data_IF_533113396895
#
_entry.id   IF_533113396895
#
_cell.length_a   1.000
_cell.length_b   1.000
_cell.length_c   1.000
_cell.angle_alpha   90.00
_cell.angle_beta   90.00
_cell.angle_gamma   90.00
#
_symmetry.space_group_name_H-M   'P 1'
#
loop_
_entity.id
_entity.type
_entity.pdbx_description
1 polymer ?
#
# COMPACT_ATOMS: atom_id res chain seq x y z
N UNK A 1 -10.85 -28.38 -40.31
CA UNK A 1 -11.04 -29.14 -41.57
C UNK A 1 -9.12 -30.03 -41.62
N UNK A 2 -9.71 -31.61 -41.36
CA UNK A 2 -8.81 -32.46 -41.15
C UNK A 2 -9.07 -32.88 -42.69
N UNK A 3 -7.85 -33.04 -43.79
CA UNK A 3 -7.67 -33.81 -44.60
C UNK A 3 -7.87 -35.34 -44.18
N UNK A 4 -8.79 -36.32 -44.67
CA UNK A 4 -8.71 -37.43 -44.79
C UNK A 4 -8.12 -37.88 -46.60
N UNK A 5 -7.42 -38.81 -46.77
CA UNK A 5 -7.35 -38.87 -48.13
C UNK A 5 -7.91 -40.13 -48.93
N UNK A 6 -9.14 -40.03 -48.74
CA UNK A 6 -10.05 -40.48 -50.04
C UNK A 6 -9.23 -41.42 -50.83
N UNK A 7 -8.88 -42.62 -50.94
CA UNK A 7 -7.86 -42.81 -52.59
C UNK A 7 -8.93 -44.26 -52.52
N UNK A 8 -9.72 -43.98 -54.24
CA UNK A 8 -10.58 -44.16 -54.58
C UNK A 8 -10.84 -45.85 -53.70
N UNK A 9 -12.07 -46.09 -53.40
CA UNK A 9 -12.93 -46.38 -52.49
C UNK A 9 -13.57 -47.38 -53.81
N UNK A 10 -13.13 -48.27 -54.42
CA UNK A 10 -13.70 -49.64 -55.42
C UNK A 10 -14.99 -50.32 -54.71
N UNK A 11 -15.53 -50.75 -53.41
CA UNK A 11 -16.58 -51.33 -52.94
C UNK A 11 -17.28 -50.68 -52.03
N UNK A 12 -19.03 -50.75 -51.94
CA UNK A 12 -19.09 -49.94 -50.68
C UNK A 12 -18.54 -50.18 -49.49
N UNK A 13 -18.22 -48.94 -48.36
CA UNK A 13 -17.46 -48.98 -47.03
C UNK A 13 -17.83 -48.23 -46.15
N UNK A 14 -18.29 -49.00 -44.92
CA UNK A 14 -18.81 -48.42 -43.78
C UNK A 14 -17.35 -47.93 -43.10
N UNK A 15 -17.04 -46.58 -42.88
CA UNK A 15 -16.19 -46.74 -42.09
C UNK A 15 -16.81 -45.62 -40.87
N UNK A 16 -16.36 -46.36 -39.47
CA UNK A 16 -16.59 -45.80 -37.97
C UNK A 16 -15.35 -44.89 -38.01
N UNK A 17 -16.02 -43.27 -38.20
CA UNK A 17 -14.83 -42.17 -37.40
C UNK A 17 -15.02 -42.08 -36.47
N UNK A 18 -13.82 -42.52 -35.48
CA UNK A 18 -14.18 -42.64 -33.86
C UNK A 18 -13.43 -40.45 -34.04
N UNK A 19 -14.13 -39.99 -33.67
CA UNK A 19 -13.84 -38.49 -33.62
C UNK A 19 -13.11 -38.67 -32.30
N UNK A 20 -11.44 -38.86 -31.63
CA UNK A 20 -11.47 -38.27 -30.45
C UNK A 20 -11.70 -37.01 -29.89
N UNK A 21 -12.18 -36.73 -29.09
CA UNK A 21 -12.50 -36.07 -28.01
C UNK A 21 -11.26 -34.71 -28.47
N UNK A 22 -11.37 -33.43 -28.87
CA UNK A 22 -10.75 -32.52 -28.75
C UNK A 22 -9.61 -32.43 -27.31
N UNK A 23 -8.64 -32.69 -27.59
CA UNK A 23 -8.11 -31.73 -26.31
C UNK A 23 -9.11 -30.40 -26.09
N UNK A 24 -9.34 -31.12 -24.67
CA UNK A 24 -10.19 -29.11 -24.34
C UNK A 24 -8.67 -28.37 -24.85
N UNK A 25 -8.92 -27.02 -25.38
CA UNK A 25 -8.54 -26.25 -25.85
C UNK A 25 -8.88 -25.91 -24.10
N UNK A 26 -7.53 -25.11 -23.65
CA UNK A 26 -7.12 -24.42 -22.37
C UNK A 26 -8.18 -23.29 -22.82
N UNK A 27 -9.14 -22.63 -22.10
CA UNK A 27 -10.27 -22.04 -21.96
C UNK A 27 -8.98 -20.56 -22.52
N UNK A 28 -8.73 -19.96 -23.54
CA UNK A 28 -7.91 -18.90 -24.26
C UNK A 28 -9.39 -17.85 -23.08
N UNK A 29 -9.06 -17.52 -22.25
CA UNK A 29 -9.52 -16.51 -21.44
C UNK A 29 -8.96 -15.72 -22.65
N UNK A 30 -9.72 -15.05 -23.35
CA UNK A 30 -9.58 -14.07 -24.74
C UNK A 30 -10.16 -12.66 -23.79
N UNK A 31 -8.95 -12.16 -22.84
CA UNK A 31 -9.35 -10.84 -22.48
C UNK A 31 -9.25 -10.35 -23.64
N UNK A 32 -10.06 -9.77 -24.23
CA UNK A 32 -10.45 -9.47 -25.11
C UNK A 32 -10.75 -7.75 -24.18
N UNK A 33 -10.30 -6.76 -24.31
CA UNK A 33 -10.88 -5.94 -23.53
C UNK A 33 -12.17 -5.57 -23.49
N UNK A 34 -12.66 -6.13 -22.35
CA UNK A 34 -14.47 -6.47 -22.15
C UNK A 34 -15.03 -4.78 -22.57
N UNK A 35 -15.74 -5.10 -23.18
CA UNK A 35 -16.44 -3.47 -23.49
C UNK A 35 -17.25 -2.82 -22.35
N UNK A 36 -17.11 -3.79 -21.12
CA UNK A 36 -17.33 -2.64 -19.50
C UNK A 36 -15.70 -2.22 -19.55
N UNK A 37 -14.69 -2.02 -20.50
CA UNK A 37 -13.32 -1.80 -19.54
C UNK A 37 -12.96 -0.36 -20.90
N UNK A 38 -13.86 -0.18 -22.13
CA UNK A 38 -13.76 0.71 -22.58
C UNK A 38 -14.46 1.84 -22.62
N UNK A 39 -13.90 2.78 -22.14
CA UNK A 39 -14.57 3.85 -21.87
C UNK A 39 -15.82 4.62 -22.36
N UNK A 40 -16.15 4.32 -23.91
CA UNK A 40 -16.63 4.56 -25.00
C UNK A 40 -18.39 3.44 -24.17
N UNK A 41 -18.23 2.59 -23.77
CA UNK A 41 -19.66 1.92 -23.31
C UNK A 41 -19.50 1.90 -21.78
N UNK A 42 -18.58 2.32 -21.01
CA UNK A 42 -18.70 2.66 -19.98
C UNK A 42 -19.77 3.51 -19.36
N UNK A 43 -20.42 3.19 -18.54
CA UNK A 43 -22.02 4.03 -17.93
C UNK A 43 -21.22 5.56 -17.19
N UNK A 44 -20.26 5.01 -16.87
CA UNK A 44 -19.60 5.59 -15.37
C UNK A 44 -18.24 6.56 -16.13
N UNK A 45 -18.92 7.91 -16.29
CA UNK A 45 -17.65 8.68 -17.05
C UNK A 45 -16.53 9.17 -15.86
N UNK A 46 -14.79 9.25 -16.19
CA UNK A 46 -14.26 9.91 -15.39
C UNK A 46 -13.18 8.66 -14.87
N UNK A 47 -13.98 7.16 -14.91
CA UNK A 47 -13.44 6.28 -14.37
C UNK A 47 -12.29 5.39 -15.22
N UNK A 48 -10.95 5.32 -14.74
CA UNK A 48 -9.57 4.64 -15.62
C UNK A 48 -9.37 3.39 -14.21
N UNK A 49 -9.39 2.44 -15.32
CA UNK A 49 -8.48 1.30 -14.86
C UNK A 49 -6.98 1.02 -14.76
N UNK A 50 -6.56 1.23 -14.18
CA UNK A 50 -5.07 1.04 -14.21
C UNK A 50 -4.10 -0.43 -13.84
N UNK A 51 -4.00 -0.91 -15.07
CA UNK A 51 -3.20 -2.50 -14.63
C UNK A 51 -1.52 -2.56 -13.72
N UNK A 52 -1.46 -3.90 -13.10
CA UNK A 52 -0.01 -3.80 -12.07
C UNK A 52 0.79 -3.36 -13.66
N UNK A 53 0.58 -3.63 -14.99
CA UNK A 53 1.42 -4.27 -16.01
C UNK A 53 2.00 -2.65 -16.23
N UNK A 54 1.04 -1.65 -16.41
CA UNK A 54 0.65 -0.57 -16.49
C UNK A 54 1.22 0.36 -15.95
N UNK A 55 1.32 0.03 -14.33
CA UNK A 55 2.02 0.46 -13.27
C UNK A 55 3.60 0.72 -13.69
N UNK A 56 3.91 -0.39 -13.67
CA UNK A 56 5.42 -1.20 -14.10
C UNK A 56 6.16 -0.48 -14.63
N UNK A 57 5.50 -0.38 -16.22
CA UNK A 57 5.70 -0.09 -17.34
C UNK A 57 6.63 1.66 -17.12
N UNK A 58 5.69 2.90 -16.80
CA UNK A 58 5.95 4.12 -16.03
C UNK A 58 7.33 4.27 -15.63
N UNK A 59 8.25 4.86 -16.38
CA UNK A 59 9.99 5.05 -15.70
C UNK A 59 9.34 5.83 -14.60
N UNK A 60 10.01 5.69 -13.11
CA UNK A 60 9.86 6.44 -11.95
C UNK A 60 11.49 6.86 -11.39
N UNK A 61 11.16 7.81 -10.41
CA UNK A 61 12.23 8.28 -9.89
C UNK A 61 13.36 6.69 -8.83
N UNK A 62 14.53 6.80 -9.34
CA UNK A 62 14.98 5.76 -8.32
C UNK A 62 14.65 4.08 -9.06
N UNK A 63 13.66 3.83 -9.88
CA UNK A 63 13.73 2.46 -10.18
C UNK A 63 12.80 1.93 -9.68
N UNK A 64 11.67 2.67 -8.55
CA UNK A 64 10.59 2.01 -8.33
C UNK A 64 9.37 2.28 -8.44
N UNK A 65 8.36 0.94 -9.05
CA UNK A 65 7.21 1.22 -9.63
C UNK A 65 6.09 2.05 -8.59
N UNK A 66 5.29 3.03 -8.76
CA UNK A 66 4.81 3.84 -7.91
C UNK A 66 3.42 4.15 -8.35
N UNK A 67 2.18 4.01 -7.74
CA UNK A 67 0.69 4.04 -7.89
C UNK A 67 0.85 5.73 -8.59
N UNK A 68 0.89 6.27 -7.28
CA UNK A 68 0.72 7.73 -7.40
C UNK A 68 1.06 8.82 -8.05
N UNK A 69 2.35 8.39 -8.48
CA UNK A 69 3.35 8.52 -10.02
C UNK A 69 2.53 8.46 -11.01
N UNK A 70 2.46 7.11 -11.24
CA UNK A 70 1.75 6.58 -12.54
C UNK A 70 0.20 7.58 -12.48
N UNK A 71 -0.63 7.98 -11.44
CA UNK A 71 -1.90 8.22 -11.59
C UNK A 71 -1.68 9.93 -12.04
N UNK A 72 -0.15 10.68 -11.65
CA UNK A 72 0.20 12.05 -12.02
C UNK A 72 0.30 12.14 -13.39
N UNK A 73 0.30 11.08 -14.12
CA UNK A 73 0.52 11.36 -15.44
C UNK A 73 -0.63 11.31 -16.31
N UNK A 74 -1.64 11.02 -15.56
CA UNK A 74 -2.97 11.07 -16.14
C UNK A 74 -3.59 12.58 -16.71
N UNK A 75 -4.28 12.90 -17.45
CA UNK A 75 -4.93 13.99 -17.32
C UNK A 75 -5.81 14.85 -16.50
N UNK A 76 -5.29 16.11 -16.66
CA UNK A 76 -6.19 16.54 -14.92
C UNK A 76 -5.97 16.28 -13.70
N UNK A 77 -4.88 15.48 -14.00
CA UNK A 77 -3.93 15.15 -12.51
C UNK A 77 -2.32 16.20 -12.53
N UNK A 78 -2.13 17.06 -11.24
CA UNK A 78 -1.08 17.47 -11.03
C UNK A 78 -0.50 16.91 -9.43
N UNK A 79 0.68 17.11 -9.51
CA UNK A 79 1.84 16.36 -8.69
C UNK A 79 1.77 17.63 -7.91
N UNK A 80 1.71 18.95 -8.22
CA UNK A 80 2.06 20.06 -6.92
C UNK A 80 3.56 20.68 -7.32
N UNK A 81 4.23 19.44 -5.92
CA UNK A 81 6.07 19.75 -6.01
C UNK A 81 6.34 18.62 -7.22
N UNK A 82 7.06 18.39 -7.77
CA UNK A 82 7.58 17.34 -9.12
C UNK A 82 8.79 16.44 -7.73
N UNK A 83 8.34 15.30 -8.52
CA UNK A 83 8.78 13.98 -8.00
C UNK A 83 8.54 14.16 -6.07
N UNK A 84 7.33 14.45 -5.75
CA UNK A 84 6.44 14.13 -4.41
C UNK A 84 5.10 13.51 -4.70
N UNK A 85 4.74 12.77 -3.80
CA UNK A 85 3.71 12.13 -3.75
C UNK A 85 1.74 13.08 -3.69
N UNK A 86 2.15 14.29 -3.85
CA UNK A 86 0.91 14.99 -3.98
C UNK A 86 0.00 14.97 -4.94
N UNK A 87 -0.90 14.75 -4.99
CA UNK A 87 -1.78 14.76 -6.44
C UNK A 87 -3.28 15.31 -5.99
N UNK A 88 -3.53 16.16 -7.20
CA UNK A 88 -4.32 17.52 -6.96
C UNK A 88 -4.99 17.42 -8.27
N UNK A 89 -6.21 16.83 -8.09
CA UNK A 89 -7.10 16.39 -9.01
C UNK A 89 -8.55 17.35 -9.49
N UNK A 90 -8.14 17.84 -10.83
CA UNK A 90 -8.99 18.37 -11.09
C UNK A 90 -9.15 19.99 -10.56
N UNK A 91 -7.89 20.46 -10.01
CA UNK A 91 -8.12 21.86 -9.15
C UNK A 91 -8.77 21.38 -7.24
N UNK A 92 -8.89 19.89 -7.29
CA UNK A 92 -8.80 19.62 -6.09
C UNK A 92 -7.66 19.80 -5.08
N UNK A 93 -7.81 19.83 -3.79
CA UNK A 93 -6.54 19.27 -2.98
C UNK A 93 -6.45 18.28 -2.59
N UNK A 94 -5.10 17.80 -2.47
CA UNK A 94 -4.09 16.63 -2.45
C UNK A 94 -4.98 15.70 -0.94
N UNK A 95 -5.97 16.56 0.28
CA UNK A 95 -6.41 15.43 0.80
C UNK A 95 -7.66 15.40 0.80
N UNK A 96 -8.50 16.03 -0.01
CA UNK A 96 -9.60 15.96 -0.57
C UNK A 96 -9.90 14.24 -1.84
N UNK A 97 -8.29 14.10 -1.59
CA UNK A 97 -8.75 12.51 -2.72
C UNK A 97 -8.93 11.37 -1.66
N UNK A 98 -9.51 10.34 -1.70
CA UNK A 98 -9.77 9.25 -1.00
C UNK A 98 -8.97 8.39 -1.56
N UNK A 99 -8.26 7.89 -0.78
CA UNK A 99 -7.28 6.93 -1.38
C UNK A 99 -7.62 5.57 -0.43
N UNK A 100 -7.73 4.11 -0.97
CA UNK A 100 -7.99 3.01 -0.45
C UNK A 100 -7.16 1.64 -0.99
N UNK A 101 -7.07 0.64 0.01
CA UNK A 101 -7.16 -0.70 -0.52
C UNK A 101 -7.94 -1.39 -0.40
N UNK A 102 -8.25 -2.37 -1.56
CA UNK A 102 -9.08 -3.24 -1.37
C UNK A 102 -10.89 -2.68 -0.77
N UNK A 103 -11.01 -1.57 -1.59
CA UNK A 103 -12.34 -0.70 -0.99
C UNK A 103 -12.21 0.01 0.57
N UNK A 104 -10.95 -0.16 1.14
CA UNK A 104 -10.78 0.43 3.06
C UNK A 104 -10.09 1.51 2.92
N UNK A 105 -10.39 2.27 3.73
CA UNK A 105 -9.69 3.55 3.21
C UNK A 105 -8.55 4.06 3.86
N UNK A 106 -7.39 4.12 3.89
CA UNK A 106 -6.14 4.60 4.01
C UNK A 106 -5.85 6.15 4.43
N UNK A 107 -5.05 6.88 5.44
CA UNK A 107 -4.94 7.89 5.93
C UNK A 107 -4.02 8.63 5.12
N UNK A 108 -2.94 8.64 5.19
CA UNK A 108 -1.37 8.55 5.23
C UNK A 108 -0.93 7.99 3.83
N UNK A 109 -0.93 7.79 2.65
CA UNK A 109 -0.07 6.91 2.01
C UNK A 109 0.88 7.43 0.99
N UNK A 110 1.77 8.15 1.60
CA UNK A 110 3.04 8.45 1.62
C UNK A 110 4.36 8.26 2.40
N UNK A 111 5.23 7.40 1.70
CA UNK A 111 6.70 7.56 2.29
C UNK A 111 7.57 8.48 2.31
N UNK A 112 8.66 8.41 3.22
CA UNK A 112 9.35 9.77 3.17
C UNK A 112 9.18 11.13 2.16
N UNK A 113 8.23 11.85 2.93
CA UNK A 113 7.76 13.25 2.28
C UNK A 113 6.85 13.31 1.39
N UNK A 114 6.72 12.06 0.55
CA UNK A 114 5.91 11.88 -0.57
C UNK A 114 6.39 11.42 -1.65
N UNK A 115 8.01 11.11 -1.37
CA UNK A 115 9.09 10.45 -2.52
C UNK A 115 8.58 9.00 -2.95
N UNK A 116 7.94 8.51 -2.29
CA UNK A 116 7.15 6.98 -2.61
C UNK A 116 5.66 7.25 -1.77
N UNK A 117 4.89 6.28 -2.63
CA UNK A 117 3.79 5.77 -2.06
C UNK A 117 3.82 4.60 -1.18
N UNK A 118 2.67 4.20 -0.49
CA UNK A 118 2.57 3.24 0.43
C UNK A 118 1.67 2.34 -0.28
N UNK A 119 1.86 2.63 -1.80
CA UNK A 119 1.25 1.26 -2.40
C UNK A 119 2.04 0.66 -3.20
N UNK A 120 2.18 -1.13 -2.60
CA UNK A 120 3.60 -1.83 -3.15
C UNK A 120 2.65 -2.09 -4.67
N UNK A 121 3.64 -1.79 -5.79
CA UNK A 121 3.63 -2.22 -6.92
C UNK A 121 3.65 -3.64 -7.10
N UNK A 122 4.29 -4.92 -6.46
CA UNK A 122 4.32 -5.90 -6.52
C UNK A 122 3.10 -6.39 -5.97
N UNK A 123 2.29 -6.05 -4.78
CA UNK A 123 0.87 -6.83 -4.44
C UNK A 123 0.47 -6.00 -4.98
N UNK A 124 0.39 -5.09 -6.16
CA UNK A 124 -1.04 -4.73 -7.28
C UNK A 124 -1.58 -5.94 -8.25
N UNK A 125 -2.70 -5.94 -7.68
CA UNK A 125 -3.22 -6.60 -9.33
C UNK A 125 -4.05 -5.05 -10.23
N UNK A 126 -4.49 -4.15 -9.94
CA UNK A 126 -5.42 -2.80 -10.70
C UNK A 126 -5.53 -2.05 -9.55
N UNK A 127 -6.27 -1.16 -9.92
CA UNK A 127 -6.46 0.44 -9.38
C UNK A 127 -7.86 0.61 -10.23
N UNK A 128 -8.38 1.37 -9.52
CA UNK A 128 -9.74 2.07 -9.96
C UNK A 128 -9.54 3.40 -9.65
N UNK A 129 -9.48 4.13 -10.32
CA UNK A 129 -8.92 5.83 -10.34
C UNK A 129 -10.18 6.74 -10.67
N UNK A 130 -11.32 7.19 -9.98
CA UNK A 130 -12.21 8.08 -10.19
C UNK A 130 -11.94 9.79 -10.31
N UNK A 131 -11.50 10.18 -11.18
CA UNK A 131 -11.44 11.60 -11.32
C UNK A 131 -12.31 12.32 -10.89
N UNK A 132 -13.45 12.05 -10.85
CA UNK A 132 -14.97 12.41 -10.98
C UNK A 132 -15.93 12.08 -10.98
N UNK A 133 -17.16 12.35 -10.59
CA UNK A 133 -18.20 11.61 -10.63
C UNK A 133 -18.20 10.07 -10.00
N UNK A 134 -17.66 10.03 -9.13
CA UNK A 134 -17.59 8.49 -8.72
C UNK A 134 -18.92 8.37 -7.85
N UNK A 135 -19.50 6.52 -8.15
CA UNK A 135 -20.46 6.62 -7.56
C UNK A 135 -20.82 6.56 -6.00
N UNK A 136 -22.25 6.54 -5.81
CA UNK A 136 -22.61 6.93 -4.22
C UNK A 136 -22.23 6.29 -3.50
N UNK A 137 -21.35 4.72 -3.59
CA UNK A 137 -21.17 4.37 -2.55
C UNK A 137 -19.70 4.71 -1.78
N UNK A 138 -18.97 5.47 -2.65
CA UNK A 138 -17.93 6.34 -1.85
C UNK A 138 -18.12 7.79 -1.45
N UNK A 139 -17.64 8.04 -0.08
CA UNK A 139 -17.99 9.43 0.46
C UNK A 139 -16.95 9.80 1.37
N UNK A 140 -17.08 10.60 1.91
CA UNK A 140 -15.98 11.60 2.69
C UNK A 140 -14.96 12.10 2.23
N UNK A 141 -14.88 12.28 0.76
CA UNK A 141 -14.05 13.20 -0.07
C UNK A 141 -14.42 13.69 -1.45
N UNK A 142 -14.01 14.93 -1.79
CA UNK A 142 -14.75 15.71 -2.88
C UNK A 142 -13.89 15.73 -4.07
N UNK A 143 -12.81 15.47 -4.17
CA UNK A 143 -11.83 15.21 -6.08
C UNK A 143 -11.82 14.30 -6.56
N UNK A 144 -11.14 13.23 -5.69
CA UNK A 144 -10.96 11.72 -6.74
C UNK A 144 -11.06 10.60 -5.83
N UNK A 145 -11.11 9.22 -5.96
CA UNK A 145 -11.24 8.20 -5.58
C UNK A 145 -10.34 7.29 -6.23
N UNK A 146 -9.23 6.82 -5.23
CA UNK A 146 -7.86 5.56 -5.92
C UNK A 146 -8.53 4.63 -4.99
N UNK A 147 -8.77 3.53 -5.77
CA UNK A 147 -9.05 2.18 -5.07
C UNK A 147 -7.98 0.86 -5.51
N UNK A 148 -7.15 1.06 -4.72
CA UNK A 148 -5.94 0.41 -5.32
C UNK A 148 -6.40 -1.54 -4.73
N UNK A 149 -6.19 -2.57 -5.65
CA UNK A 149 -7.22 -3.68 -5.20
C UNK A 149 -5.54 -4.80 -5.54
N UNK A 150 -5.71 -5.25 -4.08
CA UNK A 150 -4.27 -6.69 -4.15
C UNK A 150 -4.63 -7.56 -4.98
N UNK A 151 -3.54 -8.47 -5.20
CA UNK A 151 -3.33 -9.90 -5.97
C UNK A 151 -4.67 -10.67 -4.58
N UNK A 152 -4.81 -11.39 -5.34
CA UNK A 152 -5.71 -12.81 -4.52
C UNK A 152 -4.99 -13.91 -4.43
N UNK A 153 -3.70 -14.26 -5.27
CA UNK A 153 -2.83 -15.43 -4.96
C UNK A 153 -3.35 -15.84 -6.44
N UNK A 154 -2.53 -16.78 -6.42
CA UNK A 154 -2.45 -18.35 -7.72
C UNK A 154 -2.97 -19.35 -6.63
N UNK A 155 -3.62 -19.84 -7.33
CA UNK A 155 -4.33 -21.43 -6.49
C UNK A 155 -4.25 -22.35 -7.33
N UNK A 156 -3.38 -22.42 -8.56
CA UNK A 156 -3.01 -23.40 -8.78
C UNK A 156 -1.46 -23.94 -8.84
N UNK A 157 -0.61 -22.91 -8.83
CA UNK A 157 0.97 -23.17 -9.10
C UNK A 157 1.25 -21.70 -7.99
N UNK A 158 2.79 -21.82 -7.68
CA UNK A 158 3.77 -21.01 -6.49
C UNK A 158 3.82 -20.19 -7.34
N UNK A 159 3.92 -18.63 -7.51
CA UNK A 159 4.86 -17.47 -8.04
C UNK A 159 5.50 -16.93 -6.96
N UNK A 160 6.69 -16.54 -7.31
CA UNK A 160 7.30 -15.33 -6.50
C UNK A 160 8.34 -14.23 -7.11
N UNK A 161 8.36 -13.33 -7.11
CA UNK A 161 9.47 -12.22 -7.41
C UNK A 161 10.25 -11.60 -6.60
N UNK A 162 11.30 -11.52 -7.04
CA UNK A 162 12.23 -10.12 -5.88
C UNK A 162 12.64 -8.96 -6.71
N UNK A 163 12.41 -8.04 -6.33
CA UNK A 163 13.17 -7.14 -6.67
C UNK A 163 14.12 -6.19 -5.77
N UNK A 164 15.06 -6.12 -6.43
CA UNK A 164 16.44 -4.91 -5.43
C UNK A 164 16.64 -3.65 -6.58
N UNK A 165 16.27 -3.34 -5.49
CA UNK A 165 16.03 -1.53 -6.38
C UNK A 165 17.13 -0.74 -5.04
N UNK A 166 18.12 0.64 -5.99
CA UNK A 166 18.66 1.21 -5.09
C UNK A 166 18.83 1.53 -4.27
N UNK A 167 17.10 1.85 -3.49
CA UNK A 167 16.50 2.44 -2.76
C UNK A 167 15.77 1.67 -1.82
N UNK A 168 15.45 0.38 -2.37
CA UNK A 168 14.34 -0.64 -1.48
C UNK A 168 14.36 -1.75 -2.41
N UNK A 169 14.02 -2.66 -1.27
CA UNK A 169 13.44 -4.27 -1.98
C UNK A 169 12.12 -4.52 -1.59
N UNK A 170 11.87 -5.07 -2.47
CA UNK A 170 10.11 -5.60 -2.75
C UNK A 170 10.40 -7.45 -2.64
N UNK A 171 9.80 -8.36 -2.48
CA UNK A 171 9.34 -9.23 -2.02
C UNK A 171 8.41 -9.65 -1.74
N UNK A 172 7.67 -10.57 -3.19
CA UNK A 172 6.47 -10.90 -3.68
C UNK A 172 6.63 -12.47 -3.53
N UNK A 173 5.35 -13.30 -2.62
CA UNK A 173 5.53 -14.92 -2.92
C UNK A 173 3.74 -15.02 -3.01
N UNK A 174 3.32 -15.93 -3.48
CA UNK A 174 1.69 -16.34 -3.95
C UNK A 174 1.58 -17.91 -4.46
N UNK A 175 0.73 -18.01 -3.79
CA UNK A 175 0.36 -19.59 -4.55
C UNK A 175 -0.82 -20.35 -3.68
N UNK A 176 -1.48 -21.61 -3.95
CA UNK A 176 -1.96 -22.06 -3.25
C UNK A 176 -2.00 -23.30 -1.76
N UNK A 177 -2.56 -22.82 -1.18
CA UNK A 177 -2.84 -23.28 0.30
C UNK A 177 -3.43 -24.63 0.16
N UNK A 178 -4.34 -24.54 -0.44
CA UNK A 178 -5.52 -25.48 -1.06
C UNK A 178 -5.98 -25.35 -2.55
N UNK A 179 -5.21 -26.17 -2.86
CA UNK A 179 -4.99 -26.52 -4.74
C UNK A 179 -7.03 -26.28 -5.37
N UNK A 180 -6.89 -25.26 -6.02
CA UNK A 180 -8.39 -24.95 -6.47
C UNK A 180 -9.17 -24.30 -5.73
N UNK A 181 -8.91 -23.93 -4.61
CA UNK A 181 -9.76 -23.78 -3.59
C UNK A 181 -9.58 -22.33 -2.38
N UNK A 182 -8.20 -22.43 -2.29
CA UNK A 182 -7.44 -21.03 -1.15
C UNK A 182 -6.18 -20.96 -1.68
N UNK A 183 -5.87 -19.70 -1.87
CA UNK A 183 -4.78 -19.07 -2.19
C UNK A 183 -4.10 -18.00 -1.52
N UNK A 184 -2.95 -17.50 -1.46
CA UNK A 184 -2.29 -16.46 -0.74
C UNK A 184 -1.21 -15.91 -1.28
N UNK A 185 -1.62 -14.37 -0.93
CA UNK A 185 -0.38 -13.49 -1.57
C UNK A 185 0.34 -13.09 -0.67
N UNK A 186 1.58 -12.87 -0.52
CA UNK A 186 2.24 -11.98 0.56
C UNK A 186 3.54 -11.66 -0.05
N UNK A 187 3.44 -9.81 0.17
CA UNK A 187 4.82 -9.22 0.26
C UNK A 187 5.37 -8.34 0.86
N UNK A 188 6.52 -8.38 0.99
CA UNK A 188 7.37 -7.56 1.78
C UNK A 188 7.59 -6.59 1.05
N UNK A 189 8.16 -5.37 1.45
CA UNK A 189 8.88 -3.86 0.97
C UNK A 189 9.84 -3.13 1.84
N UNK A 190 11.00 -3.12 2.15
CA UNK A 190 11.46 -2.46 3.18
C UNK A 190 13.00 -1.33 2.04
N UNK A 191 12.49 -0.40 2.79
CA UNK A 191 13.50 0.70 2.28
C UNK A 191 15.11 0.34 2.98
N UNK A 192 15.82 0.84 2.62
CA UNK A 192 17.50 1.00 3.14
C UNK A 192 18.29 2.35 3.20
N UNK A 193 17.22 3.56 3.31
CA UNK A 193 18.30 4.69 3.04
C UNK A 193 19.03 4.79 4.61
N UNK A 194 18.39 3.78 5.93
CA UNK A 194 19.13 3.90 6.60
C UNK A 194 20.73 3.00 6.46
N UNK A 195 20.76 2.24 5.71
CA UNK A 195 22.21 1.63 5.14
C UNK A 195 22.88 2.20 4.83
N UNK A 196 21.92 2.95 3.18
CA UNK A 196 22.79 3.60 2.61
C UNK A 196 23.47 4.69 3.14
N UNK A 197 22.70 5.83 4.07
CA UNK A 197 23.48 7.21 4.41
C UNK A 197 24.40 6.43 5.87
N UNK A 198 24.50 5.40 6.27
CA UNK A 198 25.23 5.08 7.63
C UNK A 198 26.81 5.05 7.56
N UNK A 199 27.62 5.26 6.11
CA UNK A 199 28.74 5.17 5.90
C UNK A 199 29.24 6.99 5.57
N UNK A 200 28.03 7.45 5.21
CA UNK A 200 28.22 9.12 5.40
C UNK A 200 28.32 9.63 6.49
N UNK A 201 27.50 9.38 6.95
CA UNK A 201 27.35 9.70 8.49
C UNK A 201 28.58 9.24 9.25
N UNK A 202 28.74 8.20 9.40
CA UNK A 202 30.14 7.94 10.36
C UNK A 202 31.27 8.64 9.53
N UNK A 203 31.26 8.88 8.64
CA UNK A 203 32.55 9.84 7.43
C UNK A 203 32.06 10.91 8.24
N UNK A 204 31.09 11.96 7.85
CA UNK A 204 31.00 12.86 8.88
C UNK A 204 30.90 13.24 10.43
N UNK A 205 30.50 11.98 10.96
CA UNK A 205 30.81 12.06 12.62
C UNK A 205 32.31 11.82 12.79
N UNK A 206 33.27 11.15 12.08
CA UNK A 206 34.65 11.50 12.33
C UNK A 206 35.32 12.70 11.79
N UNK A 207 34.82 13.86 10.95
CA UNK A 207 35.49 15.23 10.89
C UNK A 207 34.90 16.10 12.04
N UNK A 208 33.43 15.75 12.19
CA UNK A 208 32.73 16.81 13.09
C UNK A 208 33.17 16.20 14.34
N UNK A 209 33.81 15.21 15.10
CA UNK A 209 34.58 14.45 16.13
C UNK A 209 34.96 15.82 16.83
N UNK A 210 36.43 16.55 16.19
CA UNK A 210 37.39 17.56 16.28
C UNK A 210 36.25 18.46 16.87
N UNK A 211 35.08 18.96 16.66
CA UNK A 211 34.08 20.01 17.16
C UNK A 211 33.52 19.56 18.15
N UNK A 212 33.53 18.61 18.52
CA UNK A 212 32.48 18.11 20.04
C UNK A 212 31.47 17.84 19.33
N UNK A 213 30.90 17.29 18.45
CA UNK A 213 29.81 17.16 17.45
C UNK A 213 29.24 15.87 17.17
N UNK A 214 28.54 15.18 17.44
CA UNK A 214 28.27 13.32 16.47
C UNK A 214 26.35 14.05 16.08
N UNK A 215 26.15 13.31 15.10
CA UNK A 215 24.90 13.56 14.39
C UNK A 215 24.13 12.23 14.55
N UNK A 216 23.07 12.29 14.26
CA UNK A 216 22.48 10.85 14.36
C UNK A 216 21.20 10.81 13.26
N UNK A 217 21.18 10.25 12.07
CA UNK A 217 20.54 10.01 11.54
C UNK A 217 19.73 8.40 10.78
N UNK A 218 18.35 8.25 10.48
CA UNK A 218 18.51 7.12 10.57
C UNK A 218 16.62 7.41 9.90
N UNK A 219 16.83 6.66 8.48
CA UNK A 219 15.42 6.78 8.35
C UNK A 219 15.01 5.35 7.35
N UNK A 220 13.84 4.78 7.18
CA UNK A 220 13.40 3.46 7.02
C UNK A 220 11.89 3.43 6.59
N UNK A 221 11.48 2.61 6.06
CA UNK A 221 9.76 2.29 5.98
C UNK A 221 10.06 0.76 5.21
N UNK A 222 8.79 0.46 6.01
CA UNK A 222 8.43 -0.84 5.55
C UNK A 222 6.95 -1.53 5.25
N UNK A 223 6.64 -1.80 4.39
CA UNK A 223 5.36 -2.52 4.03
C UNK A 223 5.47 -3.84 4.01
N UNK A 224 3.69 -4.50 4.57
CA UNK A 224 3.64 -5.62 4.60
C UNK A 224 1.99 -5.73 3.68
N UNK A 225 2.12 -6.74 2.59
CA UNK A 225 0.72 -7.02 2.29
C UNK A 225 0.76 -8.74 2.46
N UNK A 226 -0.55 -9.26 2.59
CA UNK A 226 -0.78 -10.39 2.98
C UNK A 226 -2.68 -10.41 2.48
N UNK A 227 -2.91 -11.34 1.70
CA UNK A 227 -4.28 -11.87 1.69
C UNK A 227 -4.43 -12.87 1.08
N UNK A 228 -5.81 -13.53 1.93
CA UNK A 228 -6.04 -14.90 1.80
C UNK A 228 -7.09 -15.33 1.24
N UNK A 229 -7.46 -15.85 0.20
CA UNK A 229 -8.87 -16.15 -0.55
C UNK A 229 -9.15 -17.54 -0.68
N UNK A 230 -10.67 -18.02 0.07
CA UNK A 230 -10.99 -19.03 -0.36
C UNK A 230 -12.31 -19.14 -1.12
N UNK A 231 -12.55 -19.99 -1.81
CA UNK A 231 -13.70 -19.82 -2.93
C UNK A 231 -14.54 -21.63 -2.07
N UNK A 232 -15.69 -21.65 -1.10
CA UNK A 232 -16.29 -22.34 -1.03
C UNK A 232 -16.93 -23.54 -1.91
N UNK A 233 -17.11 -22.56 -3.01
CA UNK A 233 -18.20 -23.11 -3.68
C UNK A 233 -18.17 -22.28 -5.05
N UNK A 234 -18.68 -22.16 -6.21
CA UNK A 234 -18.55 -21.71 -7.43
C UNK A 234 -19.63 -20.23 -7.25
N UNK A 235 -20.51 -20.13 -6.26
CA UNK A 235 -21.33 -18.92 -5.88
C UNK A 235 -20.63 -18.36 -4.48
N UNK A 236 -20.00 -18.82 -4.04
CA UNK A 236 -19.23 -18.23 -2.33
C UNK A 236 -17.85 -18.06 -2.35
N UNK A 237 -17.12 -16.97 -2.27
CA UNK A 237 -15.94 -17.32 -1.70
C UNK A 237 -15.47 -15.49 -0.72
N UNK A 238 -14.70 -15.95 -0.04
CA UNK A 238 -14.17 -15.35 1.11
C UNK A 238 -12.78 -14.97 1.18
N UNK A 239 -12.25 -13.66 1.41
CA UNK A 239 -11.53 -12.90 1.53
C UNK A 239 -10.88 -12.69 3.42
N UNK A 240 -9.62 -12.75 3.38
CA UNK A 240 -8.91 -11.81 4.45
C UNK A 240 -7.96 -11.13 4.08
N UNK A 241 -7.40 -9.74 4.25
CA UNK A 241 -6.52 -9.48 3.45
C UNK A 241 -6.36 -8.70 5.39
N UNK A 242 -4.48 -8.26 4.85
CA UNK A 242 -3.90 -7.58 6.42
C UNK A 242 -3.01 -6.72 5.26
N UNK A 243 -2.80 -5.04 5.72
CA UNK A 243 -1.97 -4.39 5.33
C UNK A 243 -1.17 -3.49 6.13
N UNK A 244 -0.08 -3.49 6.38
CA UNK A 244 0.71 -2.80 7.29
C UNK A 244 2.05 -1.82 6.68
N UNK A 245 2.16 -0.42 6.86
CA UNK A 245 2.89 0.47 6.35
C UNK A 245 3.31 0.82 7.78
N UNK A 246 4.68 1.15 7.42
CA UNK A 246 5.29 2.41 8.67
C UNK A 246 7.01 3.07 8.21
N UNK A 247 6.90 3.79 8.45
CA UNK A 247 7.79 5.07 8.28
C UNK A 247 8.61 5.08 9.74
N UNK A 248 10.21 4.97 9.98
CA UNK A 248 10.37 5.80 10.73
C UNK A 248 12.08 6.65 10.61
N UNK A 249 11.79 7.64 11.17
CA UNK A 249 13.17 8.65 11.20
C UNK A 249 13.25 9.03 12.41
N UNK A 250 14.98 8.55 12.74
CA UNK A 250 15.27 9.35 13.49
C UNK A 250 16.70 10.29 13.35
N UNK A 251 16.68 11.66 13.88
CA UNK A 251 17.68 12.52 13.38
C UNK A 251 18.13 13.10 14.44
N UNK A 252 19.12 13.74 15.22
CA UNK A 252 19.49 14.94 15.85
C UNK A 252 20.99 14.79 16.07
N UNK A 253 21.66 15.32 17.25
CA UNK A 253 22.84 15.76 17.64
C UNK A 253 23.05 15.31 19.01
N UNK A 254 24.37 15.24 19.08
CA UNK A 254 25.00 15.12 20.77
C UNK A 254 26.09 15.93 20.35
N UNK A 255 26.42 16.99 21.20
CA UNK A 255 26.91 18.15 21.02
C UNK A 255 28.01 18.17 22.45
N UNK A 256 29.07 18.21 22.15
CA UNK A 256 30.38 17.70 23.79
C UNK A 256 31.59 19.03 23.62
N UNK A 257 31.53 19.92 25.02
CA UNK A 257 32.11 21.14 25.34
C UNK A 257 32.82 20.39 26.75
N UNK A 258 34.17 21.22 26.95
CA UNK A 258 34.65 20.77 27.71
C UNK A 258 35.63 22.20 27.94
N UNK A 259 35.35 22.87 28.99
CA UNK A 259 36.14 24.34 29.27
C UNK A 259 36.79 24.35 30.07
N UNK A 260 37.69 25.31 29.94
CA UNK A 260 38.94 25.84 30.70
C UNK A 260 39.36 24.91 31.94
N UNK A 261 37.87 25.46 32.70
CA UNK A 261 37.74 24.99 33.81
C UNK A 261 37.55 23.21 34.12
N UNK A 262 37.55 22.53 33.80
CA UNK A 262 37.62 21.13 33.49
C UNK A 262 35.99 20.88 33.37
N UNK A 263 35.19 22.28 33.11
CA UNK A 263 34.02 22.12 33.20
C UNK A 263 33.20 20.88 31.81
N UNK A 264 32.65 19.84 32.39
CA UNK A 264 31.99 19.22 30.91
C UNK A 264 30.73 19.27 30.21
N UNK A 265 30.12 19.30 29.03
CA UNK A 265 28.82 19.76 29.05
C UNK A 265 28.64 18.78 28.07
N UNK A 266 27.56 18.00 27.78
CA UNK A 266 26.85 17.11 27.06
C UNK A 266 25.78 17.38 26.63
N UNK A 267 25.28 17.97 25.50
CA UNK A 267 23.70 18.02 25.15
C UNK A 267 23.61 17.33 24.20
N UNK A 268 22.12 16.60 23.98
CA UNK A 268 21.88 15.45 23.39
C UNK A 268 20.28 16.06 23.04
N UNK A 269 20.38 15.97 21.52
CA UNK A 269 18.94 16.47 21.05
C UNK A 269 18.18 15.30 19.97
N UNK A 270 17.25 14.52 20.15
CA UNK A 270 17.00 13.72 19.24
C UNK A 270 15.43 13.39 18.69
N UNK A 271 15.08 13.84 17.45
CA UNK A 271 14.17 13.70 17.27
C UNK A 271 13.64 12.34 16.61
N UNK A 272 12.73 11.55 16.84
CA UNK A 272 12.25 10.44 16.55
C UNK A 272 10.69 10.76 16.02
N UNK A 273 10.60 10.56 14.62
CA UNK A 273 8.95 10.35 13.65
C UNK A 273 8.67 9.10 13.68
N UNK A 274 7.66 8.92 13.43
CA UNK A 274 6.58 7.32 13.19
C UNK A 274 5.33 7.82 12.82
N UNK A 275 5.30 7.31 11.50
CA UNK A 275 3.87 7.15 11.32
C UNK A 275 3.39 6.15 10.24
N UNK A 276 2.08 5.53 10.26
CA UNK A 276 1.58 4.41 9.14
C UNK A 276 0.74 4.05 9.04
N UNK A 277 -0.26 2.88 8.55
CA UNK A 277 -1.35 2.64 8.59
C UNK A 277 -1.04 0.81 9.10
N UNK A 278 -2.42 0.53 9.58
CA UNK A 278 -2.15 -0.82 9.86
C UNK A 278 -3.95 -0.67 9.30
N UNK A 279 -4.07 -2.10 8.05
CA UNK A 279 -5.44 -2.31 7.76
C UNK A 279 -5.75 -3.94 8.09
N UNK A 280 -6.72 -4.39 8.91
CA UNK A 280 -7.06 -5.29 8.48
C UNK A 280 -8.72 -5.72 8.69
N UNK A 281 -8.35 -7.00 7.19
CA UNK A 281 -10.59 -6.80 7.15
C UNK A 281 -10.93 -8.39 6.50
N UNK A 282 -11.95 -8.56 6.57
CA UNK A 282 -11.99 -10.09 5.89
C UNK A 282 -13.96 -9.97 5.39
N UNK A 283 -13.85 -10.20 3.93
CA UNK A 283 -14.94 -10.01 2.86
C UNK A 283 -15.88 -11.40 2.70
N UNK A 284 -16.91 -11.50 2.24
CA UNK A 284 -17.57 -12.56 1.90
C UNK A 284 -18.64 -11.78 0.18
N UNK A 285 -17.96 -12.91 -0.88
CA UNK A 285 -18.83 -12.53 -2.09
C UNK A 285 -19.82 -13.81 -2.23
N UNK A 286 -21.38 -13.67 -2.57
CA UNK A 286 -22.09 -14.31 -2.74
C UNK A 286 -22.89 -13.86 -3.88
N UNK A 287 -22.77 -15.22 -4.52
CA UNK A 287 -23.65 -14.85 -6.07
C UNK A 287 -25.18 -15.48 -5.35
N UNK A 288 -26.36 -14.70 -5.22
CA UNK A 288 -27.49 -15.06 -4.73
C UNK A 288 -28.14 -15.79 -5.83
N UNK A 289 -28.01 -15.14 -6.88
CA UNK A 289 -28.87 -15.66 -7.82
C UNK A 289 -27.98 -15.23 -9.42
N UNK A 290 -28.98 -15.80 -10.43
CA UNK A 290 -28.71 -14.66 -11.91
C UNK A 290 -28.72 -13.54 -11.82
N UNK A 291 -29.23 -13.05 -11.03
CA UNK A 291 -30.03 -11.08 -11.06
C UNK A 291 -29.34 -10.64 -9.77
N UNK A 292 -28.62 -11.40 -8.82
CA UNK A 292 -28.05 -10.55 -7.60
C UNK A 292 -27.34 -10.99 -7.58
N UNK A 293 -26.02 -10.27 -6.99
CA UNK A 293 -24.67 -10.32 -6.26
C UNK A 293 -24.34 -9.83 -5.39
N UNK A 294 -23.78 -10.29 -4.07
CA UNK A 294 -23.80 -9.36 -3.26
C UNK A 294 -22.40 -9.33 -2.15
N UNK A 295 -21.34 -8.60 -2.15
CA UNK A 295 -20.25 -8.44 -1.22
C UNK A 295 -20.85 -7.27 0.20
N UNK A 296 -20.32 -8.16 1.24
CA UNK A 296 -20.12 -7.81 2.28
C UNK A 296 -18.69 -7.91 2.98
N UNK A 297 -18.49 -6.68 3.75
CA UNK A 297 -16.84 -6.57 4.05
C UNK A 297 -16.95 -6.04 5.76
N UNK A 298 -16.27 -6.39 6.36
CA UNK A 298 -15.48 -5.89 7.90
C UNK A 298 -14.39 -5.68 8.03
N UNK A 299 -13.54 -4.18 8.43
CA UNK A 299 -12.39 -4.15 8.66
C UNK A 299 -12.32 -3.33 9.63
N UNK A 300 -11.03 -3.09 10.13
CA UNK A 300 -10.23 -2.53 10.53
C UNK A 300 -9.02 -1.62 10.37
N UNK A 301 -9.09 -0.16 10.50
CA UNK A 301 -7.84 0.64 9.75
C UNK A 301 -7.50 1.44 11.17
N UNK A 302 -5.78 1.59 11.42
CA UNK A 302 -5.36 2.41 12.10
C UNK A 302 -4.31 3.12 11.41
N UNK A 303 -4.55 4.56 11.20
CA UNK A 303 -3.45 5.23 11.32
C UNK A 303 -2.97 5.66 12.58
N UNK A 304 -1.76 6.17 12.48
CA UNK A 304 -0.90 6.57 13.74
C UNK A 304 0.31 7.36 12.94
N UNK A 305 0.56 8.59 14.13
CA UNK A 305 1.51 9.45 13.85
C UNK A 305 2.10 9.68 15.20
N UNK A 306 3.66 9.27 15.72
CA UNK A 306 4.32 9.62 16.86
C UNK A 306 5.60 10.96 16.24
N UNK A 307 5.12 11.62 16.76
CA UNK A 307 6.53 12.72 17.11
C UNK A 307 7.54 12.68 18.76
N UNK A 308 8.36 12.39 18.99
CA UNK A 308 8.98 12.72 19.62
C UNK A 308 10.02 13.01 19.79
N UNK A 309 10.31 14.09 21.03
CA UNK A 309 11.91 14.60 21.10
C UNK A 309 12.06 14.19 22.55
N UNK A 310 13.67 14.37 22.45
CA UNK A 310 14.18 13.50 23.30
C UNK A 310 15.42 14.95 24.02
N UNK A 311 15.52 15.64 24.93
CA UNK A 311 16.80 16.63 24.86
C UNK A 311 17.25 16.15 26.27
N UNK A 312 18.68 15.77 26.22
CA UNK A 312 19.35 15.46 27.72
C UNK A 312 20.43 16.82 27.70
N UNK A 313 20.29 17.25 29.09
CA UNK A 313 21.82 18.04 28.75
C UNK A 313 22.43 17.70 30.18
N UNK A 314 23.41 17.52 30.25
CA UNK A 314 24.57 17.16 31.53
C UNK A 314 25.91 17.61 31.37
N UNK A 315 25.90 18.12 32.68
CA UNK A 315 26.65 19.76 33.20
C UNK A 315 27.12 18.89 34.39
N UNK A 316 29.33 18.62 34.43
CA UNK A 316 29.62 18.28 35.92
C UNK A 316 31.12 18.74 35.21
N UNK A 317 31.66 19.10 36.43
CA UNK A 317 33.30 18.66 36.42
C UNK A 317 33.80 17.16 35.72
N UNK A 318 34.99 17.47 35.62
CA UNK A 318 35.44 15.54 34.29
C UNK A 318 36.12 14.80 35.30
N UNK A 319 36.34 15.58 36.73
CA UNK A 319 37.20 14.51 37.92
C UNK A 319 35.69 14.21 39.24
N UNK A 320 35.08 15.03 38.74
CA UNK A 320 33.45 14.82 40.13
C UNK A 320 32.57 13.97 39.44
N UNK A 321 32.74 12.81 40.37
CA UNK A 321 31.36 11.73 40.43
C UNK A 321 29.61 12.90 40.41
N UNK A 322 29.83 13.99 40.68
CA UNK A 322 28.10 15.03 40.65
C UNK A 322 28.00 15.37 39.38
N UNK A 323 27.04 14.99 38.69
CA UNK A 323 26.84 15.72 37.56
C UNK A 323 25.62 15.80 37.83
N UNK A 324 25.53 17.11 37.16
CA UNK A 324 23.63 17.77 36.64
C UNK A 324 23.05 17.34 35.18
N UNK A 325 22.06 16.44 35.59
CA UNK A 325 21.34 16.26 34.69
C UNK A 325 19.84 16.64 34.41
N UNK A 326 19.31 16.89 33.32
CA UNK A 326 18.08 17.42 32.85
C UNK A 326 17.58 16.77 31.50
N UNK A 327 16.47 15.82 31.88
CA UNK A 327 16.20 15.11 30.51
C UNK A 327 14.41 15.68 30.16
N UNK A 328 14.37 16.50 29.22
CA UNK A 328 12.84 16.03 28.53
C UNK A 328 12.47 15.37 27.88
N UNK A 329 11.11 15.09 27.87
CA UNK A 329 11.11 14.04 26.97
C UNK A 329 9.67 14.35 26.10
N UNK A 330 9.12 15.10 24.74
CA UNK A 330 7.83 15.45 24.64
C UNK A 330 7.68 14.40 23.62
N UNK A 331 6.29 13.82 23.88
CA UNK A 331 5.59 12.88 22.84
C UNK A 331 4.17 13.81 22.21
N UNK A 332 4.32 13.76 21.17
CA UNK A 332 2.93 13.95 20.21
C UNK A 332 2.04 13.01 19.49
N UNK A 333 1.26 12.50 19.76
CA UNK A 333 0.69 11.20 18.60
C UNK A 333 -0.45 11.49 18.49
N UNK A 334 -1.12 11.55 17.59
CA UNK A 334 -2.26 11.83 16.67
C UNK A 334 -2.55 10.34 15.46
N UNK A 335 -3.61 9.52 16.00
CA UNK A 335 -4.23 8.35 15.71
C UNK A 335 -5.68 8.56 15.20
N UNK A 336 -5.82 7.63 14.62
CA UNK A 336 -7.24 7.17 13.98
C UNK A 336 -7.31 6.03 13.88
N UNK A 337 -8.30 5.71 14.25
CA UNK A 337 -8.90 4.02 14.28
C UNK A 337 -10.24 3.91 14.06
N UNK A 338 -10.11 3.33 13.09
CA UNK A 338 -12.03 3.19 11.90
C UNK A 338 -12.18 1.65 12.31
N UNK A 339 -13.43 1.14 12.78
CA UNK A 339 -14.34 0.14 12.52
C UNK A 339 -15.13 0.61 11.40
N UNK A 340 -14.79 -0.59 10.55
CA UNK A 340 -16.33 -0.16 9.26
C UNK A 340 -16.98 -1.70 8.87
N UNK A 341 -18.24 -1.27 8.17
CA UNK A 341 -18.71 -2.50 8.24
C UNK A 341 -19.80 -1.86 6.57
N UNK A 342 -19.58 -3.03 5.46
CA UNK A 342 -19.92 -2.74 3.89
C UNK A 342 -20.80 -3.27 3.61
N UNK A 343 -21.97 -3.28 3.15
CA UNK A 343 -22.65 -4.37 2.06
C UNK A 343 -23.02 -3.72 0.86
N UNK A 344 -22.70 -4.26 -0.03
CA UNK A 344 -22.99 -3.59 -1.97
C UNK A 344 -23.41 -5.26 -2.23
N UNK A 345 -24.67 -4.48 -3.07
CA UNK A 345 -25.48 -5.55 -4.08
C UNK A 345 -25.62 -5.44 -5.53
N UNK A 346 -25.29 -5.86 -5.97
CA UNK A 346 -25.60 -5.71 -7.52
C UNK A 346 -27.01 -6.40 -8.22
N UNK A 347 -27.82 -5.77 -8.66
CA UNK A 347 -28.89 -6.12 -8.61
C UNK A 347 -29.31 -5.97 -10.58
N UNK A 348 -29.14 -7.35 -11.14
CA UNK A 348 -29.63 -6.88 -12.93
C UNK A 348 -30.77 -7.50 -12.99
N UNK A 349 -32.17 -6.63 -12.65
CA UNK A 349 -33.15 -7.03 -12.83
C UNK A 349 -33.74 -7.70 -14.58
N UNK A 350 -33.50 -6.70 -15.53
CA UNK A 350 -33.38 -7.35 -16.77
C UNK A 350 -31.96 -6.81 -17.47
N UNK A 351 -32.07 -7.11 -18.73
CA UNK A 351 -30.74 -7.16 -19.34
C UNK A 351 -29.87 -5.73 -19.82
N UNK A 352 -31.12 -4.25 -19.50
CA UNK A 352 -31.09 -3.09 -19.83
C UNK A 352 -30.90 -2.54 -18.38
N UNK A 353 -31.33 -3.01 -17.01
CA UNK A 353 -31.11 -2.34 -15.82
C UNK A 353 -29.84 -3.13 -14.89
N UNK A 354 -29.36 -2.26 -14.61
CA UNK A 354 -28.25 -2.50 -13.19
C UNK A 354 -28.54 -1.41 -11.78
N UNK A 355 -28.82 -2.04 -11.34
CA UNK A 355 -28.99 -1.61 -10.13
C UNK A 355 -28.18 -1.98 -8.95
N UNK A 356 -27.33 -0.89 -8.21
CA UNK A 356 -26.89 -1.12 -7.08
C UNK A 356 -27.32 -0.40 -6.24
N UNK A 357 -26.96 -0.83 -4.77
CA UNK A 357 -27.35 -0.37 -3.55
C UNK A 357 -26.63 -1.04 -2.54
N UNK A 358 -26.55 -0.37 -1.22
CA UNK A 358 -25.85 -0.80 -0.21
C UNK A 358 -25.76 0.56 0.54
N UNK A 359 -24.74 -0.52 1.99
CA UNK A 359 -24.76 0.37 2.71
C UNK A 359 -23.41 0.43 3.27
N UNK A 360 -22.56 1.30 4.20
CA UNK A 360 -21.33 1.51 4.60
C UNK A 360 -21.64 2.32 6.05
N UNK A 361 -21.54 1.23 7.10
CA UNK A 361 -20.90 2.49 8.13
C UNK A 361 -19.78 2.23 8.81
N UNK A 362 -19.26 3.37 9.56
CA UNK A 362 -17.43 3.77 9.72
C UNK A 362 -17.62 4.41 11.19
N UNK A 363 -17.30 3.54 12.43
CA UNK A 363 -17.25 4.19 13.61
C UNK A 363 -15.66 5.08 13.55
N UNK A 364 -15.41 5.76 13.73
CA UNK A 364 -14.25 6.63 13.80
C UNK A 364 -14.04 7.09 14.90
N UNK A 365 -12.76 6.87 15.31
CA UNK A 365 -11.91 6.97 17.00
C UNK A 365 -10.70 7.56 17.21
N UNK A 366 -11.10 9.07 17.33
CA UNK A 366 -9.29 9.85 16.83
C UNK A 366 -9.00 9.94 18.30
N UNK A 367 -7.74 9.85 18.34
CA UNK A 367 -6.52 9.85 19.79
C UNK A 367 -5.11 11.23 19.49
N UNK A 368 -6.29 11.64 19.73
CA UNK A 368 -4.77 13.22 19.92
C UNK A 368 -4.15 13.33 21.59
N UNK A 369 -2.89 12.84 21.54
CA UNK A 369 -2.34 12.81 22.73
C UNK A 369 -0.76 13.94 22.93
N UNK A 370 -0.39 14.37 23.83
CA UNK A 370 0.40 15.03 24.03
C UNK A 370 0.98 15.05 25.34
N UNK A 371 2.04 14.83 25.42
CA UNK A 371 2.55 14.08 26.85
C UNK A 371 4.00 14.99 26.56
N UNK A 372 4.02 15.68 27.97
CA UNK A 372 5.85 16.13 28.11
C UNK A 372 6.18 15.71 29.54
N UNK A 373 7.15 15.56 29.39
CA UNK A 373 8.09 14.78 31.07
C UNK A 373 9.21 15.48 30.77
N UNK A 374 9.37 16.09 32.07
CA UNK A 374 10.73 17.08 32.38
C UNK A 374 11.65 16.40 33.94
N UNK A 375 12.89 15.93 33.84
CA UNK A 375 13.04 15.47 34.99
C UNK A 375 14.74 16.04 35.21
N UNK A 376 14.37 16.58 36.16
CA UNK A 376 15.49 17.49 36.92
C UNK A 376 16.27 16.89 37.85
N UNK A 377 17.81 16.53 37.78
CA UNK A 377 18.32 15.83 39.66
C UNK A 377 20.01 16.37 39.28
N UNK A 378 20.50 16.32 40.61
CA UNK A 378 21.69 15.95 40.56
C UNK A 378 22.07 14.26 40.62
N UNK A 379 23.10 13.87 40.18
CA UNK A 379 23.30 12.68 40.51
C UNK A 379 24.85 12.29 40.57
#
# INVERSE_FOLDING_TARGET
RFPYPFNHLKKDTVMEILLKSGKELQEIVVTGTNASQNPVYTPQMGTLKISQKTVKSIPTLLGESDVIKTLQTQPGVSAGTEGLAGMYVRGGNGDENLYMIDGIPLYQVNHLGGLFSAFNAEALKDVDFYKSAFPARYGGRLSSVVDVHTKDGNMKEYHGSAMLGLTSGNINFEGPLVKDKTSFNASLRRSWFDVLTAPALAIWNRIEKKDGKKRTGRYAFTDINMKVNHHFNDRSQGYVNLYFGQDFLKGGSTDYKTSDDNLYYESKDIGKLRWGNTVASAGWSYVMNHKMFSNISAYYTRYNSSIRRIEENQTGKKDDEEYKKSKRNTSTENGINDLGFRMNFDYLPAPAHHVRFGSNYIYHHFRPEYTQNEVTGDY
#
